data_IF_349642460145
#
_entry.id   IF_349642460145
#
_cell.length_a   1.000
_cell.length_b   1.000
_cell.length_c   1.000
_cell.angle_alpha   90.00
_cell.angle_beta   90.00
_cell.angle_gamma   90.00
#
_symmetry.space_group_name_H-M   'P 1'
#
loop_
_entity.id
_entity.type
_entity.pdbx_description
1 polymer ?
#
# COMPACT_ATOMS: atom_id res chain seq x y z
N UNK A 1 -16.88 -58.15 -12.26
CA UNK A 1 -17.91 -57.40 -11.17
C UNK A 1 -16.58 -57.17 -9.96
N UNK A 2 -16.68 -56.27 -9.48
CA UNK A 2 -17.15 -54.98 -9.02
C UNK A 2 -15.82 -54.07 -9.07
N UNK A 3 -16.60 -52.62 -9.41
CA UNK A 3 -16.00 -51.73 -9.69
C UNK A 3 -16.50 -50.81 -7.61
N UNK A 4 -15.48 -50.67 -6.74
CA UNK A 4 -15.61 -49.67 -5.53
C UNK A 4 -14.91 -48.64 -5.81
N UNK A 5 -15.82 -47.62 -6.09
CA UNK A 5 -15.18 -45.90 -6.84
C UNK A 5 -15.15 -45.69 -4.89
N UNK A 6 -14.35 -44.77 -4.99
CA UNK A 6 -13.95 -44.07 -3.34
C UNK A 6 -13.94 -42.30 -3.81
N UNK A 7 -14.44 -42.04 -3.46
CA UNK A 7 -15.16 -40.37 -3.07
C UNK A 7 -14.20 -39.37 -3.38
N UNK A 8 -14.00 -38.05 -4.19
CA UNK A 8 -13.74 -37.23 -4.24
C UNK A 8 -13.76 -36.62 -2.98
N UNK A 9 -13.35 -35.89 -2.34
CA UNK A 9 -14.40 -35.35 -1.17
C UNK A 9 -13.24 -33.65 -1.50
N UNK A 10 -13.78 -32.74 -2.55
CA UNK A 10 -13.10 -31.69 -2.17
C UNK A 10 -12.58 -30.81 -1.07
N UNK A 11 -11.24 -30.89 -1.11
CA UNK A 11 -10.62 -30.10 0.10
C UNK A 11 -10.33 -28.74 -0.54
N UNK A 12 -11.43 -28.26 -1.18
CA UNK A 12 -11.19 -26.75 -1.15
C UNK A 12 -10.74 -25.38 -0.14
N UNK A 13 -10.03 -26.39 0.93
CA UNK A 13 -9.16 -25.39 2.04
C UNK A 13 -7.77 -24.68 1.58
N UNK A 14 -7.81 -23.97 1.65
CA UNK A 14 -6.53 -22.77 0.67
C UNK A 14 -5.97 -23.02 2.30
N UNK A 15 -4.21 -23.89 2.66
CA UNK A 15 -3.56 -23.85 4.07
C UNK A 15 -3.77 -22.40 4.69
N UNK A 16 -4.43 -22.53 6.06
CA UNK A 16 -3.87 -21.16 7.12
C UNK A 16 -2.24 -20.81 6.84
N UNK A 17 -2.25 -19.11 6.12
CA UNK A 17 -0.97 -18.86 5.69
C UNK A 17 -0.20 -18.62 7.01
N UNK A 18 1.03 -19.11 7.56
CA UNK A 18 1.35 -19.17 8.63
C UNK A 18 2.10 -17.74 8.66
N UNK A 19 1.71 -16.91 9.14
CA UNK A 19 2.35 -15.66 9.88
C UNK A 19 3.37 -15.25 10.42
N UNK A 20 4.78 -15.44 9.88
CA UNK A 20 5.65 -15.37 11.18
C UNK A 20 5.83 -14.09 12.50
N UNK A 21 5.85 -15.25 13.45
CA UNK A 21 5.89 -14.16 14.62
C UNK A 21 6.73 -12.83 14.61
N UNK A 22 6.11 -12.27 15.08
CA UNK A 22 7.40 -10.60 15.47
C UNK A 22 7.71 -10.82 17.01
N UNK A 23 9.20 -10.88 17.20
CA UNK A 23 9.51 -10.22 18.08
C UNK A 23 9.31 -8.96 19.16
N UNK A 24 8.80 -8.97 20.07
CA UNK A 24 8.02 -7.89 21.01
C UNK A 24 8.67 -6.93 20.47
N UNK A 25 9.95 -6.76 21.13
CA UNK A 25 10.87 -5.77 21.49
C UNK A 25 10.94 -4.67 20.24
N UNK A 26 10.33 -5.01 18.86
CA UNK A 26 10.13 -3.92 17.51
C UNK A 26 9.08 -3.05 17.68
N UNK A 27 8.64 -2.86 18.78
CA UNK A 27 7.39 -2.35 18.73
C UNK A 27 7.07 -1.18 19.88
N UNK A 28 7.96 -1.11 20.69
CA UNK A 28 8.02 -0.48 21.44
C UNK A 28 7.83 1.09 21.04
N UNK A 29 7.24 2.10 21.65
CA UNK A 29 7.76 3.29 21.28
C UNK A 29 7.22 3.50 19.73
N UNK A 30 6.37 2.56 19.13
CA UNK A 30 6.11 2.58 17.70
C UNK A 30 5.26 4.08 17.67
N UNK A 31 4.38 4.33 18.20
CA UNK A 31 3.67 5.98 18.59
C UNK A 31 4.23 6.98 18.50
N UNK A 32 5.33 6.87 19.12
CA UNK A 32 6.76 8.24 19.35
C UNK A 32 7.11 7.69 18.46
N UNK A 33 8.12 6.92 18.11
CA UNK A 33 8.31 6.91 16.64
C UNK A 33 7.97 7.49 15.48
N UNK A 34 7.10 7.31 14.49
CA UNK A 34 5.58 7.44 13.73
C UNK A 34 5.07 8.45 13.65
N UNK A 35 4.89 9.17 14.71
CA UNK A 35 4.27 10.24 15.69
C UNK A 35 2.33 9.80 15.27
N UNK A 36 1.87 8.64 15.70
CA UNK A 36 0.79 8.31 15.19
C UNK A 36 0.18 8.90 16.62
N UNK A 37 -0.58 9.58 16.75
CA UNK A 37 -1.45 10.24 17.57
C UNK A 37 -2.26 8.93 18.57
N UNK A 38 -3.01 9.95 19.97
CA UNK A 38 -3.04 9.16 20.92
C UNK A 38 -4.80 8.58 20.76
N UNK A 39 -5.13 9.25 19.58
CA UNK A 39 -6.94 9.11 19.12
C UNK A 39 -6.62 7.41 18.37
N UNK A 40 -5.60 7.05 18.34
CA UNK A 40 -5.72 5.83 17.62
C UNK A 40 -5.02 4.46 19.02
N UNK A 41 -5.31 3.55 18.75
CA UNK A 41 -4.87 2.44 19.32
C UNK A 41 -4.44 1.54 18.56
N UNK A 42 -3.26 0.72 18.85
CA UNK A 42 -2.48 -0.41 17.95
C UNK A 42 -1.97 -1.11 18.76
N UNK A 43 -2.47 -2.54 18.27
CA UNK A 43 -2.12 -3.78 18.84
C UNK A 43 -1.16 -4.72 17.68
N UNK A 44 -0.39 -5.50 18.72
CA UNK A 44 -0.01 -6.42 17.65
C UNK A 44 -0.56 -7.51 17.44
N UNK A 45 -0.20 -8.01 16.26
CA UNK A 45 -0.97 -9.15 15.47
C UNK A 45 -0.48 -10.19 16.17
N UNK A 46 -0.81 -10.78 16.48
CA UNK A 46 -0.72 -12.21 17.24
C UNK A 46 -0.20 -13.56 16.47
N UNK A 47 0.28 -14.76 16.35
CA UNK A 47 0.48 -15.69 15.86
C UNK A 47 -0.59 -16.44 15.09
N UNK A 48 -1.62 -16.36 16.34
CA UNK A 48 -2.66 -16.98 15.83
C UNK A 48 -3.79 -16.18 14.89
N UNK A 49 -3.45 -15.09 14.69
CA UNK A 49 -4.44 -14.05 14.02
C UNK A 49 -3.67 -14.03 12.05
N UNK A 50 -4.44 -13.42 11.92
CA UNK A 50 -4.83 -13.17 10.01
C UNK A 50 -4.51 -11.41 9.81
N UNK A 51 -4.24 -10.93 8.60
CA UNK A 51 -4.48 -9.88 8.23
C UNK A 51 -5.63 -10.50 7.18
N UNK A 52 -5.98 -11.06 7.17
CA UNK A 52 -7.20 -11.55 5.61
C UNK A 52 -8.38 -11.43 6.85
N UNK A 53 -8.44 -11.35 8.28
CA UNK A 53 -9.42 -11.40 9.05
C UNK A 53 -9.50 -10.26 10.18
N UNK A 54 -9.44 -8.97 9.54
CA UNK A 54 -9.22 -8.08 10.10
C UNK A 54 -10.57 -7.58 10.97
N UNK A 55 -10.36 -7.41 12.46
CA UNK A 55 -11.48 -6.26 13.20
C UNK A 55 -12.36 -6.19 13.05
N UNK A 56 -13.73 -5.96 13.63
CA UNK A 56 -14.05 -4.54 12.78
C UNK A 56 -14.12 -3.28 13.52
N UNK A 57 -13.87 -2.39 12.24
CA UNK A 57 -13.40 -1.00 12.66
C UNK A 57 -11.87 -1.15 13.11
N UNK A 58 -10.63 -1.88 12.38
CA UNK A 58 -9.76 -2.60 12.50
C UNK A 58 -9.15 -2.54 11.43
N UNK A 59 -7.76 -1.83 10.52
CA UNK A 59 -7.49 -2.17 9.91
C UNK A 59 -5.51 -2.88 10.18
N UNK A 60 -4.85 -3.47 8.98
CA UNK A 60 -3.39 -3.82 9.54
C UNK A 60 -3.13 -2.77 8.33
N UNK A 61 -1.70 -2.50 9.24
CA UNK A 61 -0.29 -2.05 8.57
C UNK A 61 0.52 -2.91 9.05
N UNK A 62 1.93 -3.16 8.40
CA UNK A 62 3.30 -3.31 8.42
C UNK A 62 4.47 -2.43 8.90
N UNK A 63 5.44 -2.68 9.64
CA UNK A 63 5.89 -1.52 10.10
C UNK A 63 7.15 -1.01 8.77
N UNK A 64 7.04 -2.14 7.92
CA UNK A 64 7.57 -1.15 6.46
C UNK A 64 6.67 -1.01 5.67
N UNK A 65 5.68 -0.52 5.76
CA UNK A 65 4.83 0.29 5.54
C UNK A 65 4.84 1.76 5.76
N UNK A 66 5.24 2.10 7.48
CA UNK A 66 5.37 3.27 8.23
C UNK A 66 6.59 3.76 7.96
N UNK A 67 7.68 2.72 7.32
CA UNK A 67 8.91 2.68 7.20
C UNK A 67 9.11 3.40 5.18
N UNK A 68 8.03 3.14 4.70
CA UNK A 68 7.99 3.96 3.41
C UNK A 68 7.02 4.39 2.94
N UNK A 69 6.77 5.31 4.60
CA UNK A 69 6.47 6.85 4.39
C UNK A 69 4.87 6.65 5.00
N UNK A 70 4.24 5.61 5.45
CA UNK A 70 3.12 6.11 5.50
C UNK A 70 2.94 6.59 7.02
N UNK A 71 1.76 7.58 7.13
CA UNK A 71 1.64 8.36 8.11
C UNK A 71 -0.21 8.12 8.59
N UNK A 72 -0.68 8.25 9.80
CA UNK A 72 -1.60 8.37 10.51
C UNK A 72 -2.01 9.90 11.06
N UNK A 73 -2.91 10.46 10.45
CA UNK A 73 -4.16 10.05 9.56
C UNK A 73 -3.77 10.07 8.30
N UNK A 74 -4.68 9.12 7.91
CA UNK A 74 -3.58 8.67 5.94
C UNK A 74 -4.11 10.08 5.42
N UNK A 75 -3.38 10.24 4.63
CA UNK A 75 -3.82 11.26 3.29
C UNK A 75 -4.51 11.44 2.29
N UNK A 76 -5.33 11.99 2.46
CA UNK A 76 -6.47 11.98 1.41
C UNK A 76 -6.90 11.26 -0.17
N UNK A 77 -5.36 11.73 -0.40
CA UNK A 77 -5.22 11.04 -1.60
C UNK A 77 -4.88 9.69 -1.52
N UNK A 78 -4.25 9.19 -0.85
CA UNK A 78 -4.12 7.85 -0.75
C UNK A 78 -5.27 6.74 0.20
N UNK A 79 -6.29 7.54 0.93
CA UNK A 79 -7.87 7.06 0.99
C UNK A 79 -8.35 7.13 -0.17
N UNK A 80 -8.26 8.15 -0.74
CA UNK A 80 -9.21 8.04 -2.14
C UNK A 80 -8.40 6.43 -3.27
N UNK A 81 -7.56 6.80 -3.40
CA UNK A 81 -6.49 5.65 -3.90
C UNK A 81 -7.11 4.14 -3.75
N UNK A 82 -7.07 3.96 -2.33
CA UNK A 82 -7.61 3.12 -1.57
C UNK A 82 -9.27 2.80 -2.22
N UNK A 83 -9.82 3.14 -2.21
CA UNK A 83 -11.38 3.39 -2.00
C UNK A 83 -11.15 3.16 -4.03
N UNK A 84 -10.71 3.72 -4.65
CA UNK A 84 -10.64 3.86 -6.09
C UNK A 84 -10.46 2.12 -6.68
N UNK A 85 -9.54 1.69 -5.63
CA UNK A 85 -8.90 0.21 -6.39
C UNK A 85 -9.84 -1.05 -5.42
N UNK A 86 -10.51 -0.60 -4.73
CA UNK A 86 -11.29 -1.09 -3.44
C UNK A 86 -10.16 -2.22 -2.71
N UNK A 87 -8.86 -2.12 -2.21
CA UNK A 87 -7.98 -2.25 -1.47
C UNK A 87 -7.40 -2.04 -0.09
N UNK A 88 -7.17 -3.02 0.60
CA UNK A 88 -6.71 -2.54 1.93
C UNK A 88 -5.48 -1.95 1.89
N UNK A 89 -5.31 -1.22 2.89
CA UNK A 89 -3.84 -0.49 3.44
C UNK A 89 -2.45 -1.60 3.31
N UNK A 90 -2.51 -2.81 3.85
CA UNK A 90 -1.95 -4.36 3.90
C UNK A 90 -1.77 -4.58 2.83
N UNK A 91 -2.61 -4.44 1.85
CA UNK A 91 -2.51 -5.10 -0.03
C UNK A 91 -1.69 -4.65 -0.68
N UNK A 92 -1.56 -3.24 -0.81
CA UNK A 92 -0.29 -2.36 -1.33
C UNK A 92 1.27 -2.19 -0.81
N UNK A 93 2.21 -3.07 -1.47
CA UNK A 93 3.48 -2.70 -1.39
C UNK A 93 4.39 -1.43 -0.67
N UNK A 94 4.94 -1.74 0.13
CA UNK A 94 5.71 -0.44 0.49
C UNK A 94 6.32 0.16 -0.33
N UNK A 95 6.66 -0.41 -1.84
CA UNK A 95 7.19 0.71 -2.75
C UNK A 95 6.09 1.22 -3.50
N UNK A 96 4.59 0.56 -3.61
CA UNK A 96 3.55 1.15 -4.16
C UNK A 96 3.28 2.85 -3.13
N UNK A 97 3.57 2.41 -2.38
CA UNK A 97 2.94 3.40 -0.81
C UNK A 97 4.25 4.31 -1.12
N UNK A 98 5.44 4.05 -1.17
CA UNK A 98 6.61 5.18 -1.86
C UNK A 98 6.20 5.84 -3.02
N UNK A 99 6.03 4.89 -3.95
CA UNK A 99 5.38 5.95 -5.01
C UNK A 99 4.31 6.96 -5.16
N UNK A 100 3.01 6.99 -4.40
CA UNK A 100 2.00 7.28 -3.94
C UNK A 100 3.14 8.71 -3.10
N UNK A 101 3.52 8.73 -1.98
CA UNK A 101 3.80 10.01 -1.57
C UNK A 101 5.23 10.82 -2.18
N UNK A 102 6.31 10.03 -3.27
CA UNK A 102 6.66 10.26 -4.21
C UNK A 102 5.77 11.00 -4.99
N UNK A 103 4.63 10.97 -5.60
CA UNK A 103 4.03 11.53 -6.28
C UNK A 103 3.76 12.82 -5.72
N UNK A 104 2.95 12.70 -4.58
CA UNK A 104 2.41 14.05 -3.89
C UNK A 104 3.55 15.29 -3.86
N UNK A 105 4.72 14.48 -3.63
CA UNK A 105 5.66 15.66 -3.24
C UNK A 105 6.15 16.16 -4.59
N UNK A 106 6.10 15.49 -5.52
CA UNK A 106 6.42 16.17 -6.99
C UNK A 106 5.66 17.16 -7.75
N UNK A 107 4.31 16.77 -7.02
CA UNK A 107 3.04 17.56 -7.40
C UNK A 107 3.01 18.98 -6.78
N UNK A 108 3.25 18.81 -5.62
CA UNK A 108 3.74 19.98 -4.52
C UNK A 108 4.93 20.90 -5.33
N UNK A 109 5.91 20.56 -5.52
CA UNK A 109 7.50 20.91 -5.86
C UNK A 109 6.87 21.89 -7.08
N UNK A 110 5.70 21.17 -8.07
CA UNK A 110 5.14 22.12 -9.44
C UNK A 110 3.97 22.53 -9.34
N UNK A 111 3.75 23.14 -8.01
CA UNK A 111 2.14 23.56 -8.02
C UNK A 111 1.12 23.21 -8.22
N UNK A 112 1.10 21.72 -8.41
CA UNK A 112 0.40 20.63 -9.05
C UNK A 112 -0.78 20.25 -7.92
N UNK A 113 -2.00 20.14 -7.36
CA UNK A 113 -2.62 19.79 -6.84
C UNK A 113 -2.64 18.06 -6.94
N UNK A 114 -2.10 16.83 -6.11
CA UNK A 114 -1.95 15.87 -6.43
C UNK A 114 -3.06 14.99 -6.26
N UNK A 115 -3.98 14.47 -6.71
CA UNK A 115 -5.30 13.72 -7.24
C UNK A 115 -4.89 12.15 -7.33
N UNK A 116 -5.78 11.50 -7.16
CA UNK A 116 -5.78 9.85 -7.10
C UNK A 116 -5.58 9.59 -8.96
N UNK A 117 -6.81 11.03 -9.24
CA UNK A 117 -7.07 10.65 -10.47
C UNK A 117 -5.54 10.70 -12.08
N UNK A 118 -5.01 12.15 -11.20
CA UNK A 118 -3.42 12.39 -11.72
C UNK A 118 -3.25 11.02 -11.78
N UNK A 119 -2.66 10.37 -10.76
CA UNK A 119 -1.96 9.64 -10.23
C UNK A 119 -2.13 8.25 -10.89
N UNK A 120 -3.01 7.86 -10.78
CA UNK A 120 -3.65 6.63 -11.91
C UNK A 120 -3.87 7.41 -13.25
N UNK A 121 -3.32 8.22 -13.22
CA UNK A 121 -3.14 8.59 -15.49
C UNK A 121 -1.63 8.01 -15.50
N UNK A 122 -0.84 7.93 -14.58
CA UNK A 122 0.84 7.63 -14.96
C UNK A 122 0.81 6.20 -14.26
N UNK A 123 0.26 5.99 -13.03
CA UNK A 123 0.68 4.33 -12.79
C UNK A 123 -0.96 3.41 -12.96
N UNK A 124 -0.93 2.55 -12.89
CA UNK A 124 -1.67 0.95 -13.06
C UNK A 124 -1.67 0.40 -11.87
N UNK A 125 -2.40 -0.37 -10.97
CA UNK A 125 -2.53 -1.64 -10.17
C UNK A 125 -2.79 -2.76 -11.00
N UNK A 126 -1.46 -4.11 -10.58
CA UNK A 126 -1.01 -4.73 -10.95
C UNK A 126 -1.14 -5.85 -9.62
N UNK A 127 -1.09 -7.31 -9.38
CA UNK A 127 -1.23 -7.59 -8.70
C UNK A 127 -0.23 -8.51 -8.41
N UNK A 128 0.70 -9.28 -7.74
CA UNK A 128 1.70 -10.11 -7.69
C UNK A 128 1.63 -11.50 -7.83
N UNK A 129 2.37 -11.65 -8.59
CA UNK A 129 1.64 -13.24 -9.23
C UNK A 129 2.18 -14.15 -8.07
N UNK A 130 3.17 -13.60 -7.50
CA UNK A 130 3.54 -14.77 -6.19
C UNK A 130 2.94 -14.68 -4.81
N UNK A 131 1.54 -13.58 -4.91
CA UNK A 131 0.43 -13.78 -3.98
C UNK A 131 -0.65 -14.34 -4.16
N UNK A 132 -0.59 -15.76 -3.39
CA UNK A 132 -1.94 -15.86 -2.88
C UNK A 132 -2.47 -15.06 -2.80
N UNK A 133 -2.45 -13.83 -1.92
CA UNK A 133 -2.57 -12.97 -0.84
C UNK A 133 -3.61 -11.57 -1.07
N UNK A 134 -3.10 -11.85 -2.37
CA UNK A 134 -4.26 -10.30 -2.81
C UNK A 134 -3.09 -9.24 -2.84
N UNK A 135 -1.92 -9.27 -2.25
CA UNK A 135 -0.80 -8.04 -2.75
C UNK A 135 -1.10 -7.37 -3.80
N UNK A 136 -0.93 -6.49 -4.12
CA UNK A 136 -1.56 -5.28 -5.30
C UNK A 136 0.12 -4.74 -5.36
N UNK A 137 0.57 -4.17 -6.52
CA UNK A 137 1.77 -2.98 -6.30
C UNK A 137 1.55 -2.46 -7.58
N UNK A 138 1.76 -0.95 -7.05
CA UNK A 138 1.45 0.29 -8.64
C UNK A 138 2.82 0.12 -9.62
N UNK A 139 2.36 0.20 -11.10
CA UNK A 139 3.28 -0.23 -11.84
C UNK A 139 3.00 0.94 -13.11
N UNK A 140 4.02 2.00 -13.63
CA UNK A 140 3.62 2.22 -14.56
C UNK A 140 2.72 1.96 -15.40
N UNK A 141 1.96 2.59 -16.29
CA UNK A 141 1.21 2.49 -17.52
C UNK A 141 2.21 2.83 -18.86
N UNK A 142 1.92 1.68 -20.08
CA UNK A 142 1.98 1.41 -20.87
C UNK A 142 2.09 3.06 -21.81
N UNK A 143 3.03 3.35 -22.74
CA UNK A 143 2.89 4.61 -23.14
C UNK A 143 3.00 5.71 -22.12
N UNK A 144 3.09 5.96 -21.34
CA UNK A 144 3.77 7.69 -20.97
C UNK A 144 5.19 7.23 -20.46
N UNK A 145 5.83 8.66 -20.45
CA UNK A 145 6.69 9.28 -20.02
C UNK A 145 7.19 7.86 -19.11
N UNK A 146 8.08 7.22 -18.51
CA UNK A 146 8.06 6.88 -17.20
C UNK A 146 8.99 7.77 -16.34
N UNK A 147 7.52 8.09 -15.32
CA UNK A 147 8.28 9.09 -14.41
C UNK A 147 9.49 8.18 -13.75
N UNK A 148 10.52 8.75 -14.18
CA UNK A 148 11.91 8.18 -13.27
C UNK A 148 12.10 8.11 -12.12
N UNK A 149 10.89 8.80 -11.13
CA UNK A 149 10.68 9.42 -9.85
C UNK A 149 11.16 8.30 -9.02
N UNK A 150 11.12 7.21 -8.98
CA UNK A 150 11.50 5.99 -7.79
C UNK A 150 13.31 5.44 -8.30
N UNK A 151 14.31 5.53 -7.50
CA UNK A 151 15.40 4.79 -8.25
C UNK A 151 14.97 3.56 -7.65
N UNK A 152 15.56 2.81 -8.06
CA UNK A 152 15.18 1.05 -8.38
C UNK A 152 15.00 0.65 -6.63
N UNK A 153 13.45 0.55 -6.60
CA UNK A 153 13.51 0.05 -5.41
C UNK A 153 13.69 -1.34 -4.81
N UNK A 154 14.44 -1.91 -4.24
CA UNK A 154 15.30 -3.16 -3.90
C UNK A 154 13.86 -3.96 -3.44
N UNK A 155 13.79 -5.35 -3.93
CA UNK A 155 12.45 -5.84 -3.80
C UNK A 155 12.57 -6.18 -2.16
N UNK A 156 11.09 -5.48 -1.50
CA UNK A 156 11.40 -5.40 0.03
C UNK A 156 11.14 -7.65 0.18
N UNK A 157 11.45 -7.91 0.52
CA UNK A 157 11.33 -9.52 1.04
C UNK A 157 10.69 -9.55 2.08
N UNK A 158 9.75 -10.11 2.86
CA UNK A 158 9.28 -10.32 4.45
C UNK A 158 8.83 -8.94 4.82
N UNK A 159 8.60 -7.80 4.49
CA UNK A 159 7.83 -6.88 4.67
C UNK A 159 6.61 -6.66 5.36
N UNK A 160 5.92 -7.93 5.26
CA UNK A 160 4.39 -8.39 6.12
C UNK A 160 5.13 -9.23 7.08
N UNK A 161 6.33 -9.21 7.72
CA UNK A 161 6.69 -10.16 8.85
C UNK A 161 6.67 -9.18 10.41
N UNK A 162 6.03 -8.47 9.90
CA UNK A 162 5.74 -7.03 11.39
C UNK A 162 4.70 -6.34 11.21
N UNK A 163 3.45 -7.08 11.58
CA UNK A 163 2.14 -6.51 11.42
C UNK A 163 1.42 -6.10 12.36
N UNK A 164 0.27 -5.37 12.74
CA UNK A 164 0.03 -4.79 13.60
C UNK A 164 -1.92 -4.29 13.33
N UNK A 165 -2.38 -4.63 13.97
CA UNK A 165 -3.80 -3.59 14.11
C UNK A 165 -3.82 -2.54 14.55
N UNK A 166 -4.21 -1.25 13.50
CA UNK A 166 -4.65 -0.02 13.80
C UNK A 166 -6.36 0.20 14.14
N UNK A 167 -6.62 0.97 15.47
CA UNK A 167 -7.83 1.04 15.34
C UNK A 167 -8.26 2.57 15.91
N UNK A 168 -9.60 2.81 15.98
CA UNK A 168 -10.04 3.93 16.47
C UNK A 168 -9.91 4.32 18.38
N UNK A 169 -9.42 4.94 18.79
CA UNK A 169 -9.66 4.82 20.71
C UNK A 169 -11.34 5.02 20.98
N UNK A 170 -11.17 4.29 21.69
CA UNK A 170 -13.08 5.03 22.11
C UNK A 170 -12.91 6.24 22.80
N UNK A 171 -14.23 7.05 22.13
CA UNK A 171 -14.21 8.46 22.39
C UNK A 171 -13.51 9.40 21.96
N UNK A 172 -12.69 8.75 20.82
CA UNK A 172 -11.83 9.56 20.31
C UNK A 172 -12.63 10.50 18.89
N UNK A 173 -12.49 11.79 18.98
CA UNK A 173 -13.20 12.56 17.88
C UNK A 173 -12.41 12.62 16.48
N UNK A 174 -12.31 11.39 15.74
CA UNK A 174 -11.61 10.66 14.63
C UNK A 174 -12.62 10.10 13.86
N UNK A 175 -13.00 10.71 12.17
CA UNK A 175 -14.23 9.95 11.75
C UNK A 175 -13.69 8.62 11.50
N UNK A 176 -14.80 8.02 11.15
CA UNK A 176 -15.03 6.28 10.64
C UNK A 176 -13.93 6.05 9.19
N UNK A 177 -13.19 4.81 9.40
CA UNK A 177 -12.54 4.44 8.15
C UNK A 177 -13.22 4.86 6.89
N UNK A 178 -13.18 5.93 5.88
CA UNK A 178 -13.54 5.87 4.93
C UNK A 178 -13.07 5.21 3.74
N UNK A 179 -12.10 4.13 3.84
CA UNK A 179 -11.57 3.68 2.68
C UNK A 179 -11.55 1.64 2.89
N UNK A 180 -11.46 0.96 2.18
CA UNK A 180 -11.52 -0.57 2.44
C UNK A 180 -10.40 -0.77 3.59
N UNK A 181 -10.94 -1.69 4.53
CA UNK A 181 -9.90 -2.12 5.69
C UNK A 181 -9.88 -3.38 5.81
N UNK A 182 -11.10 -4.68 5.38
CA UNK A 182 -10.77 -5.87 5.00
C UNK A 182 -9.94 -6.31 3.74
N UNK A 183 -9.06 -7.14 3.90
CA UNK A 183 -8.34 -7.15 2.39
C UNK A 183 -9.62 -8.28 1.53
N UNK A 184 -9.56 -7.29 0.28
CA UNK A 184 -10.16 -7.95 -0.77
C UNK A 184 -10.15 -8.96 -1.42
N UNK A 185 -10.59 -10.11 -1.97
CA UNK A 185 -10.25 -11.20 -2.95
C UNK A 185 -8.99 -10.27 -3.90
N UNK A 186 -8.24 -11.18 -4.27
CA UNK A 186 -7.39 -10.99 -5.73
C UNK A 186 -7.91 -10.04 -6.68
N UNK A 187 -7.38 -9.29 -7.38
CA UNK A 187 -7.91 -8.03 -8.11
C UNK A 187 -7.71 -9.14 -9.39
N UNK A 188 -9.00 -9.90 -10.13
CA UNK A 188 -9.25 -10.81 -11.14
C UNK A 188 -8.94 -9.28 -12.85
N UNK A 189 -8.75 -8.06 -12.58
CA UNK A 189 -8.50 -7.38 -13.68
C UNK A 189 -7.52 -6.58 -13.40
N UNK A 190 -6.93 -6.01 -14.91
CA UNK A 190 -6.06 -4.69 -14.15
C UNK A 190 -6.80 -3.43 -14.26
N UNK A 191 -6.24 -2.57 -13.85
CA UNK A 191 -6.87 -1.12 -13.65
C UNK A 191 -7.02 -0.37 -14.50
N UNK A 192 -7.95 0.33 -14.91
CA UNK A 192 -8.35 1.10 -16.28
C UNK A 192 -7.73 2.60 -16.18
N UNK A 193 -7.40 3.48 -17.21
CA UNK A 193 -7.00 4.67 -16.94
C UNK A 193 -8.37 5.67 -17.27
N UNK A 194 -8.44 6.11 -15.69
CA UNK A 194 -9.21 7.62 -15.66
C UNK A 194 -9.56 8.37 -17.04
N UNK A 195 -10.61 8.25 -16.62
CA UNK A 195 -11.18 9.69 -17.81
C UNK A 195 -10.52 11.12 -16.86
N UNK A 196 -9.48 11.89 -17.60
CA UNK A 196 -9.15 13.40 -17.13
C UNK A 196 -9.98 14.67 -17.33
N UNK A 197 -10.63 15.29 -16.60
CA UNK A 197 -11.16 16.09 -17.36
C UNK A 197 -9.73 17.01 -17.89
N UNK A 198 -10.17 18.41 -18.29
CA UNK A 198 -9.14 19.29 -19.31
C UNK A 198 -8.23 19.40 -17.82
N UNK A 199 -8.40 20.45 -17.11
CA UNK A 199 -7.60 20.60 -15.91
C UNK A 199 -6.50 19.59 -15.68
N UNK A 200 -6.94 18.80 -15.19
CA UNK A 200 -6.43 17.68 -14.82
C UNK A 200 -5.19 16.69 -15.82
N UNK A 201 -6.24 16.68 -17.18
CA UNK A 201 -4.86 16.37 -18.45
C UNK A 201 -3.89 17.49 -18.45
N UNK A 202 -4.27 18.47 -18.58
CA UNK A 202 -2.82 19.45 -18.51
C UNK A 202 -1.89 19.15 -17.86
N UNK A 203 -2.58 19.20 -16.09
CA UNK A 203 -1.70 18.60 -15.14
C UNK A 203 -0.53 17.26 -15.52
N UNK A 204 -1.49 16.11 -15.67
CA UNK A 204 -1.03 15.31 -15.71
C UNK A 204 0.22 15.52 -17.35
N UNK A 205 -0.25 16.02 -17.78
CA UNK A 205 1.04 16.04 -19.13
C UNK A 205 2.11 16.74 -18.89
N UNK A 206 1.71 18.22 -18.02
CA UNK A 206 3.18 18.88 -17.30
C UNK A 206 4.29 17.76 -16.30
N UNK A 207 3.77 16.58 -16.30
CA UNK A 207 4.26 16.05 -15.35
C UNK A 207 5.11 14.89 -16.60
N UNK A 208 4.52 14.77 -17.10
CA UNK A 208 5.62 13.70 -18.42
C UNK A 208 7.04 14.59 -19.36
N UNK A 209 7.09 15.90 -19.07
CA UNK A 209 7.43 16.87 -19.61
C UNK A 209 9.32 16.92 -19.01
N UNK A 210 9.52 16.02 -18.26
CA UNK A 210 10.62 16.51 -17.77
C UNK A 210 11.48 15.06 -17.01
N UNK A 211 12.58 15.18 -17.93
CA UNK A 211 13.81 14.14 -17.50
C UNK A 211 14.13 14.02 -15.88
N UNK A 212 14.02 12.87 -15.28
CA UNK A 212 13.76 13.13 -13.99
C UNK A 212 15.46 12.54 -13.11
N UNK A 213 16.50 13.90 -13.16
CA UNK A 213 17.78 13.39 -12.30
C UNK A 213 17.41 13.60 -11.33
N UNK A 214 16.53 13.76 -10.01
CA UNK A 214 16.63 14.46 -8.65
C UNK A 214 15.77 13.09 -7.70
N UNK A 215 14.98 12.20 -8.13
CA UNK A 215 14.18 11.69 -7.08
C UNK A 215 15.02 11.36 -5.55
N UNK A 216 16.51 10.75 -5.71
CA UNK A 216 16.92 10.64 -4.63
C UNK A 216 17.08 11.64 -3.82
N UNK A 217 17.13 12.75 -3.84
CA UNK A 217 17.37 14.08 -3.33
C UNK A 217 16.06 14.07 -2.28
N UNK A 218 14.72 13.89 -3.04
CA UNK A 218 13.42 13.74 -2.71
C UNK A 218 12.91 12.96 -1.43
N UNK A 219 14.08 11.63 -1.58
CA UNK A 219 13.60 10.43 -0.77
C UNK A 219 14.55 11.06 0.64
N UNK A 220 15.99 11.33 0.62
CA UNK A 220 16.49 11.83 1.52
C UNK A 220 16.16 13.03 2.06
N UNK A 221 15.79 14.21 1.93
CA UNK A 221 14.67 14.61 1.80
C UNK A 221 13.51 14.60 3.33
N UNK A 222 12.90 13.32 2.45
CA UNK A 222 11.79 13.23 3.13
C UNK A 222 11.92 12.18 4.43
N UNK A 223 12.91 11.45 4.35
CA UNK A 223 13.55 10.51 5.26
C UNK A 223 13.08 8.76 4.89
N UNK A 224 12.91 8.64 3.49
CA UNK A 224 12.08 7.64 2.84
C UNK A 224 13.46 6.44 2.42
N UNK A 225 14.37 6.75 2.94
CA UNK A 225 15.48 5.99 2.06
C UNK A 225 16.05 4.66 2.80
N UNK A 226 15.16 4.02 3.92
CA UNK A 226 15.50 3.02 4.77
C UNK A 226 15.54 1.68 4.14
N UNK A 227 15.47 1.80 2.65
CA UNK A 227 15.89 0.12 1.80
C UNK A 227 16.80 0.73 0.42
N UNK A 228 17.81 -0.13 0.21
CA UNK A 228 19.08 0.05 -0.47
C UNK A 228 18.45 0.58 -1.74
N UNK A 229 18.70 1.74 -2.67
CA UNK A 229 18.70 1.96 -3.51
C UNK A 229 19.43 0.98 -4.70
N UNK A 230 19.07 -0.17 -5.52
CA UNK A 230 19.85 -0.90 -6.14
C UNK A 230 20.65 0.25 -6.95
N UNK A 231 21.80 0.29 -7.13
CA UNK A 231 22.60 0.74 -8.70
C UNK A 231 22.55 0.10 -9.31
N UNK A 232 22.08 1.20 -10.44
CA UNK A 232 22.02 0.08 -11.54
C UNK A 232 22.95 -0.77 -12.81
#
# INVERSE_FOLDING_TARGET
MAQKGKEIVGASGTPPVKTKAVKLRSFEGLQERFRIGEEYDIVLMREDESYLTTRPGWFVLSLDLLEAGLRLPMPEIAKELLRSWKVAPIQLTPNSWRSIFVFCIICKKRGIEATAEIFRSHFSLACSPQSGMGIVYVKHRTNRMRINFLPRLSNNKGWTGRLFFVGRRKGANVPEWDFPVRVAEPLKRTDMAPFLIQGAATASQSLNTVGVNHAEGYLTEYKLVKYKLSRA
#
